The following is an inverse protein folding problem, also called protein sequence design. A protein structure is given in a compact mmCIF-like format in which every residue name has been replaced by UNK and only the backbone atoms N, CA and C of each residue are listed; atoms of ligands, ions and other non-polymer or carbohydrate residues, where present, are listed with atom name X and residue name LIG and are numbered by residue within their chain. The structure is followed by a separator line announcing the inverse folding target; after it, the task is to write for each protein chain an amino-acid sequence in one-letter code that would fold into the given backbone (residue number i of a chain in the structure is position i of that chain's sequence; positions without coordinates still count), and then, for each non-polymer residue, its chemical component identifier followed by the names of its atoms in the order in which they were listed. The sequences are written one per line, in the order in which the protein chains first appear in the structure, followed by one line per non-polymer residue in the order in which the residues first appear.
data_IF_948660786985
#
_entry.id   IF_948660786985
#
_cell.length_a   1.000
_cell.length_b   1.000
_cell.length_c   1.000
_cell.angle_alpha   90.00
_cell.angle_beta   90.00
_cell.angle_gamma   90.00
#
_symmetry.space_group_name_H-M   'P 1'
#
loop_
_entity.id
_entity.type
_entity.pdbx_description
1 polymer ?
#
# COMPACT_ATOMS: atom_id res chain seq x y z
N UNK A 1 41.34 -6.51 -23.24
CA UNK A 1 41.11 -6.29 -22.24
C UNK A 1 39.32 -5.90 -22.50
N UNK A 2 38.89 -7.04 -21.98
CA UNK A 2 37.26 -7.66 -21.99
C UNK A 2 37.05 -6.28 -21.54
N UNK A 3 35.91 -5.62 -21.66
CA UNK A 3 35.12 -4.94 -20.70
C UNK A 3 33.94 -5.52 -21.03
N UNK A 4 33.67 -5.76 -19.60
CA UNK A 4 32.57 -6.67 -18.92
C UNK A 4 31.43 -5.58 -18.55
N UNK A 5 30.35 -5.35 -19.54
CA UNK A 5 29.28 -4.70 -19.70
C UNK A 5 28.14 -5.53 -19.08
N UNK A 6 28.36 -5.18 -17.64
CA UNK A 6 27.27 -6.10 -17.15
C UNK A 6 25.84 -5.06 -17.71
N UNK A 7 25.53 -6.25 -18.52
CA UNK A 7 24.10 -5.40 -18.71
C UNK A 7 23.41 -5.72 -17.82
N UNK A 8 22.08 -4.61 -17.24
CA UNK A 8 21.58 -4.74 -16.63
C UNK A 8 19.91 -5.38 -17.36
N UNK A 9 20.09 -6.74 -16.70
CA UNK A 9 18.48 -7.40 -17.31
C UNK A 9 17.17 -6.87 -17.68
N UNK A 10 16.64 -6.49 -18.71
CA UNK A 10 15.63 -5.68 -18.55
C UNK A 10 14.61 -6.70 -17.61
N UNK A 11 13.24 -6.26 -17.18
CA UNK A 11 12.79 -7.09 -16.02
C UNK A 11 12.04 -7.59 -16.78
N UNK A 12 11.63 -9.08 -16.54
CA UNK A 12 10.77 -9.84 -16.87
C UNK A 12 9.71 -9.20 -16.95
N UNK A 13 8.63 -9.73 -17.81
CA UNK A 13 6.84 -9.22 -18.18
C UNK A 13 6.17 -9.97 -17.17
N UNK A 14 6.22 -10.65 -16.93
CA UNK A 14 5.63 -11.81 -15.28
C UNK A 14 5.89 -11.19 -14.52
N UNK A 15 6.98 -10.73 -14.30
CA UNK A 15 7.73 -9.42 -12.98
C UNK A 15 6.32 -8.48 -13.05
N UNK A 16 6.23 -7.43 -13.87
CA UNK A 16 6.03 -5.96 -14.17
C UNK A 16 4.62 -6.57 -14.62
N UNK A 17 4.10 -7.38 -14.92
CA UNK A 17 2.31 -7.84 -14.46
C UNK A 17 2.22 -8.19 -13.13
N UNK A 18 2.77 -8.49 -12.55
CA UNK A 18 2.81 -8.70 -10.78
C UNK A 18 2.71 -8.00 -10.46
N UNK A 19 3.05 -6.81 -10.62
CA UNK A 19 3.50 -5.28 -9.79
C UNK A 19 2.24 -4.68 -9.88
N UNK A 20 1.92 -4.97 -11.57
CA UNK A 20 0.74 -3.85 -11.85
C UNK A 20 -0.68 -4.73 -11.09
N UNK A 21 -0.34 -5.88 -10.68
CA UNK A 21 -1.79 -6.86 -9.94
C UNK A 21 -1.58 -6.18 -8.48
N UNK A 22 -0.04 -6.34 -8.36
CA UNK A 22 -0.32 -5.89 -6.39
C UNK A 22 -0.46 -4.49 -6.27
N UNK A 23 -0.04 -3.68 -7.00
CA UNK A 23 -0.69 -2.10 -6.99
C UNK A 23 -1.91 -1.78 -7.14
N UNK A 24 -2.79 -2.51 -7.93
CA UNK A 24 -4.53 -2.87 -8.36
C UNK A 24 -4.66 -2.67 -7.12
N UNK A 25 -4.43 -4.06 -6.25
CA UNK A 25 -5.59 -5.06 -5.03
C UNK A 25 -5.05 -3.61 -3.88
N UNK A 26 -3.74 -3.25 -3.57
CA UNK A 26 -3.18 -2.22 -2.79
C UNK A 26 -4.36 -1.54 -2.61
N UNK A 27 -4.38 -0.73 -4.49
CA UNK A 27 -4.88 0.75 -4.66
C UNK A 27 -6.74 0.37 -4.11
N UNK A 28 -7.43 -0.58 -4.29
CA UNK A 28 -8.53 -1.19 -3.96
C UNK A 28 -8.52 -1.30 -2.27
N UNK A 29 -8.17 -1.64 -2.24
CA UNK A 29 -8.40 -2.65 -0.28
C UNK A 29 -7.53 -1.27 -0.17
N UNK A 30 -6.55 -0.15 0.09
CA UNK A 30 -6.44 0.79 0.87
C UNK A 30 -7.31 1.62 0.89
N UNK A 31 -7.80 2.12 -1.01
CA UNK A 31 -8.43 3.20 -1.10
C UNK A 31 -10.19 2.77 -0.33
N UNK A 32 -10.54 1.23 -0.66
CA UNK A 32 -12.33 1.81 -0.03
C UNK A 32 -12.17 1.72 1.35
N UNK A 33 -11.24 1.06 1.74
CA UNK A 33 -10.73 1.02 3.61
C UNK A 33 -10.94 2.62 3.88
N UNK A 34 -9.64 2.94 2.95
CA UNK A 34 -10.46 4.47 3.49
C UNK A 34 -11.37 5.21 3.29
N UNK A 35 -12.00 4.97 2.67
CA UNK A 35 -13.64 5.81 2.23
C UNK A 35 -14.11 5.34 3.05
N UNK A 36 -14.10 4.11 3.31
CA UNK A 36 -15.08 3.73 4.48
C UNK A 36 -14.43 4.19 5.79
N UNK A 37 -13.71 4.42 5.91
CA UNK A 37 -13.27 5.62 7.40
C UNK A 37 -13.56 6.99 7.41
N UNK A 38 -13.85 7.07 6.30
CA UNK A 38 -14.01 8.70 6.02
C UNK A 38 -15.25 9.17 5.94
N UNK A 39 -16.32 8.42 4.88
CA UNK A 39 -17.34 8.66 4.65
C UNK A 39 -18.74 7.64 5.60
N UNK A 40 -18.40 6.41 6.58
CA UNK A 40 -19.52 5.76 7.31
C UNK A 40 -19.41 6.85 8.82
N UNK A 41 -20.55 6.76 9.17
CA UNK A 41 -21.16 6.92 10.76
C UNK A 41 -19.91 6.14 11.59
N UNK A 42 -19.79 7.02 12.74
CA UNK A 42 -18.88 5.60 13.94
C UNK A 42 -19.34 5.19 14.32
N UNK A 43 -21.15 5.23 14.98
CA UNK A 43 -21.93 3.71 14.94
C UNK A 43 -21.99 2.67 14.39
N UNK A 44 -22.20 2.96 12.79
CA UNK A 44 -22.21 1.95 11.68
C UNK A 44 -20.63 1.23 11.53
N UNK A 45 -19.53 2.17 11.49
CA UNK A 45 -18.40 1.86 11.28
C UNK A 45 -17.67 0.88 12.83
N UNK A 46 -18.23 1.13 13.93
CA UNK A 46 -17.81 0.29 15.12
C UNK A 46 -18.60 -0.86 14.96
N UNK A 47 -19.35 -0.98 14.43
CA UNK A 47 -20.26 -2.36 14.35
C UNK A 47 -19.35 -3.61 13.00
N UNK A 48 -18.89 -2.70 12.42
CA UNK A 48 -17.80 -3.31 11.06
C UNK A 48 -16.64 -3.96 11.41
N UNK A 49 -15.94 -2.43 12.68
CA UNK A 49 -14.43 -2.62 12.81
C UNK A 49 -14.73 -2.06 14.43
N UNK A 50 -14.29 -2.78 15.94
CA UNK A 50 -14.80 -2.27 16.93
C UNK A 50 -14.05 -1.53 17.20
N UNK A 51 -12.79 -1.77 16.91
CA UNK A 51 -11.83 -0.65 17.20
C UNK A 51 -11.84 0.87 17.18
N UNK A 52 -12.97 1.24 16.09
CA UNK A 52 -13.38 2.88 15.66
C UNK A 52 -14.41 3.15 16.57
N UNK A 53 -14.85 2.33 17.68
CA UNK A 53 -15.83 2.97 18.07
C UNK A 53 -14.94 3.36 19.87
N UNK A 54 -13.95 2.79 20.30
CA UNK A 54 -12.98 2.63 21.00
C UNK A 54 -11.97 3.66 21.16
N UNK A 55 -11.68 4.33 20.29
CA UNK A 55 -10.87 5.33 19.60
C UNK A 55 -11.72 7.24 19.29
N UNK A 56 -10.88 7.78 19.29
CA UNK A 56 -11.60 9.57 18.88
C UNK A 56 -12.10 9.00 17.64
N UNK A 57 -13.11 10.04 17.36
CA UNK A 57 -13.50 10.19 15.58
C UNK A 57 -11.89 10.50 14.93
N UNK A 58 -11.80 11.96 15.44
CA UNK A 58 -10.40 12.29 14.88
C UNK A 58 -9.62 11.30 14.07
N UNK A 59 -9.18 10.50 15.78
CA UNK A 59 -7.73 9.46 15.21
C UNK A 59 -8.37 8.47 14.17
N UNK A 60 -10.04 8.07 14.02
CA UNK A 60 -10.04 6.71 12.93
C UNK A 60 -10.26 7.82 11.46
N UNK A 61 -10.74 9.11 11.61
CA UNK A 61 -10.48 9.70 9.85
C UNK A 61 -9.20 9.67 9.98
N UNK A 62 -8.63 10.18 10.50
CA UNK A 62 -6.96 10.52 9.95
C UNK A 62 -6.69 8.45 9.62
N UNK A 63 -6.87 7.92 10.22
CA UNK A 63 -6.28 6.36 9.63
C UNK A 63 -7.32 6.43 8.41
N UNK A 64 -8.33 6.86 7.95
CA UNK A 64 -9.07 6.23 7.09
C UNK A 64 -8.25 7.16 5.93
N UNK A 65 -7.59 8.43 6.37
CA UNK A 65 -6.95 9.39 4.90
C UNK A 65 -5.62 8.80 5.03
N UNK A 66 -5.28 8.38 5.61
CA UNK A 66 -3.61 7.70 5.41
C UNK A 66 -3.71 6.45 4.61
N UNK A 67 -4.96 6.05 4.76
CA UNK A 67 -5.14 4.69 3.85
C UNK A 67 -5.15 5.00 2.53
N UNK A 68 -6.01 6.38 2.37
CA UNK A 68 -6.64 6.25 0.76
C UNK A 68 -4.96 6.78 0.30
N UNK A 69 -4.56 7.49 1.18
CA UNK A 69 -3.32 8.40 0.46
C UNK A 69 -2.35 7.23 0.19
N UNK A 70 -2.13 6.18 0.70
CA UNK A 70 -1.37 5.11 0.60
C UNK A 70 -1.72 4.47 -0.44
N UNK A 71 -3.51 4.19 -0.52
CA UNK A 71 -3.51 3.30 -2.35
C UNK A 71 -3.58 4.06 -3.24
N UNK A 72 -3.93 5.54 -2.90
CA UNK A 72 -3.64 6.92 -4.05
C UNK A 72 -2.60 6.58 -4.24
N UNK A 73 -1.39 6.50 -3.58
CA UNK A 73 0.00 7.16 -3.99
C UNK A 73 0.95 6.02 -4.36
N UNK A 74 0.18 4.56 -4.23
CA UNK A 74 1.10 3.48 -4.99
C UNK A 74 0.29 3.59 -6.07
N UNK A 75 -0.78 3.99 -7.05
CA UNK A 75 -1.01 3.89 -8.18
C UNK A 75 -1.28 4.70 -9.16
N UNK A 76 -1.56 5.99 -8.48
CA UNK A 76 -1.79 7.26 -9.82
C UNK A 76 -0.69 7.67 -10.04
N UNK A 77 0.95 7.91 -9.21
CA UNK A 77 2.25 8.48 -9.79
C UNK A 77 2.64 7.10 -10.77
N UNK A 78 2.39 5.77 -10.58
CA UNK A 78 2.86 4.86 -11.23
C UNK A 78 2.25 5.17 -13.05
N UNK A 79 0.95 5.33 -13.15
CA UNK A 79 0.07 5.23 -14.14
C UNK A 79 0.51 6.80 -14.92
N UNK A 80 0.43 7.68 -14.07
CA UNK A 80 0.53 8.99 -14.34
C UNK A 80 2.58 9.25 -15.28
N UNK A 81 3.40 8.22 -14.37
CA UNK A 81 4.67 8.37 -14.67
C UNK A 81 4.89 9.89 -14.84
N UNK A 82 4.20 10.80 -13.88
CA UNK A 82 4.56 12.05 -12.78
C UNK A 82 4.55 11.84 -11.62
N UNK A 83 6.01 11.96 -11.32
CA UNK A 83 6.93 11.44 -9.80
C UNK A 83 6.44 10.05 -9.29
N UNK A 84 6.89 9.41 -10.61
CA UNK A 84 7.06 7.88 -10.21
C UNK A 84 7.46 7.18 -8.67
N UNK A 85 8.28 8.20 -8.13
CA UNK A 85 9.12 7.59 -6.73
C UNK A 85 8.14 7.69 -5.53
N UNK A 86 7.19 8.41 -6.22
CA UNK A 86 5.57 8.28 -4.89
C UNK A 86 5.17 6.82 -5.00
N UNK A 87 5.42 6.43 -5.71
CA UNK A 87 4.80 5.16 -5.75
C UNK A 87 5.27 4.35 -4.74
N UNK A 88 6.88 4.03 -4.89
CA UNK A 88 7.60 3.51 -4.01
C UNK A 88 7.62 4.23 -2.11
N UNK A 89 7.70 5.45 -2.05
CA UNK A 89 7.38 5.87 -1.01
C UNK A 89 6.28 5.73 -0.34
N UNK A 90 4.97 5.29 -1.59
CA UNK A 90 3.63 4.93 -0.77
C UNK A 90 3.98 3.22 -0.41
N UNK A 91 4.48 2.61 -1.03
CA UNK A 91 4.74 1.06 -0.65
C UNK A 91 5.61 1.26 0.89
N UNK A 92 6.92 2.41 0.96
CA UNK A 92 7.03 2.15 2.17
C UNK A 92 5.92 2.14 3.67
N UNK A 93 5.51 3.32 2.90
CA UNK A 93 4.25 3.61 4.17
C UNK A 93 3.41 2.36 3.81
N UNK A 94 2.59 2.18 3.02
CA UNK A 94 1.55 1.34 3.43
C UNK A 94 2.39 -0.19 4.15
N UNK A 95 3.60 -0.47 3.80
CA UNK A 95 4.55 -1.43 4.68
C UNK A 95 4.58 -1.36 6.59
N UNK A 96 4.76 0.24 6.13
CA UNK A 96 5.02 0.36 7.97
C UNK A 96 3.31 0.40 8.49
N UNK A 97 3.00 1.15 8.09
CA UNK A 97 1.00 1.09 8.57
C UNK A 97 0.43 -0.57 8.80
N UNK A 98 0.91 -1.41 7.69
CA UNK A 98 0.97 -3.06 7.79
C UNK A 98 1.35 -3.55 9.43
N UNK A 99 2.51 -2.98 9.56
CA UNK A 99 3.64 -3.82 10.71
C UNK A 99 2.77 -2.81 11.69
N UNK A 100 2.52 -1.47 11.74
CA UNK A 100 1.54 -1.07 13.01
C UNK A 100 0.22 -1.76 13.42
N UNK A 101 -0.62 -2.05 12.12
CA UNK A 101 -1.88 -2.62 11.85
C UNK A 101 -1.99 -3.87 12.65
N UNK A 102 -0.91 -4.62 12.62
CA UNK A 102 -0.43 -6.03 12.52
C UNK A 102 -0.47 -5.86 14.77
N UNK A 103 0.41 -5.09 14.62
CA UNK A 103 0.94 -4.87 16.17
C UNK A 103 -0.53 -4.65 17.17
N UNK A 104 -1.32 -3.43 16.71
CA UNK A 104 -1.97 -2.74 16.91
C UNK A 104 -3.58 -4.24 17.25
N UNK A 105 -3.72 -5.03 16.27
CA UNK A 105 -4.81 -6.07 16.56
C UNK A 105 -3.89 -7.17 17.10
N UNK A 106 -2.67 -7.45 17.14
CA UNK A 106 -2.48 -8.71 17.80
C UNK A 106 -2.17 -8.19 19.49
N UNK A 107 -2.11 -7.03 19.91
CA UNK A 107 -2.15 -6.54 21.33
C UNK A 107 -3.67 -6.49 21.43
N UNK A 108 -4.47 -6.60 20.59
CA UNK A 108 -5.61 -6.22 21.50
C UNK A 108 -6.08 -7.37 21.42
N UNK A 109 -6.32 -8.55 21.18
CA UNK A 109 -6.55 -10.11 20.78
C UNK A 109 -7.11 -11.04 19.50
N UNK A 110 -7.18 -9.38 18.31
CA UNK A 110 -7.67 -9.83 17.45
C UNK A 110 -7.30 -10.80 16.49
N UNK A 111 -6.36 -11.38 16.53
CA UNK A 111 -5.59 -12.50 15.60
C UNK A 111 -6.15 -12.92 14.29
N UNK A 112 -7.80 -13.29 14.55
CA UNK A 112 -8.35 -13.55 13.24
C UNK A 112 -8.74 -12.40 12.18
N UNK A 113 -8.28 -10.98 12.61
CA UNK A 113 -8.84 -9.96 11.64
C UNK A 113 -7.10 -9.67 10.83
N UNK A 114 -5.77 -10.58 11.41
CA UNK A 114 -4.83 -9.87 10.88
C UNK A 114 -4.13 -10.44 9.25
N UNK A 115 -4.65 -11.63 9.05
CA UNK A 115 -4.49 -12.75 7.49
C UNK A 115 -4.43 -11.46 6.11
N UNK A 116 -5.19 -10.08 6.36
CA UNK A 116 -5.37 -9.92 5.26
C UNK A 116 -4.24 -8.62 5.72
N UNK A 117 -3.73 -8.25 6.85
CA UNK A 117 -3.09 -7.53 7.04
C UNK A 117 -1.76 -8.35 6.69
N UNK A 118 -1.11 -9.11 6.71
CA UNK A 118 -0.19 -10.10 6.13
C UNK A 118 0.33 -9.99 5.08
N UNK A 119 -1.30 -10.12 4.03
CA UNK A 119 -1.29 -10.50 2.39
C UNK A 119 -1.02 -9.29 2.29
N UNK A 120 -1.38 -7.93 3.06
CA UNK A 120 -1.19 -6.70 2.35
C UNK A 120 0.38 -6.15 2.38
N UNK A 121 0.81 -6.51 3.64
CA UNK A 121 2.20 -6.28 4.23
C UNK A 121 3.03 -6.99 3.20
N UNK A 122 2.78 -8.36 2.67
CA UNK A 122 3.70 -8.86 1.50
C UNK A 122 3.53 -8.35 0.22
N UNK A 123 2.88 -7.73 -0.16
CA UNK A 123 2.05 -7.00 -1.59
C UNK A 123 3.00 -5.97 -1.74
N UNK A 124 3.38 -5.32 -0.15
CA UNK A 124 3.59 -3.57 -0.33
C UNK A 124 5.49 -3.91 -0.16
N UNK A 125 5.81 -4.66 0.44
CA UNK A 125 6.85 -5.28 0.24
C UNK A 125 7.18 -5.67 -1.33
N UNK A 126 6.83 -6.04 -1.52
CA UNK A 126 6.88 -6.55 -3.32
C UNK A 126 6.66 -5.40 -4.06
N UNK A 127 5.91 -4.44 -3.90
CA UNK A 127 5.96 -3.28 -4.68
C UNK A 127 7.06 -2.31 -4.68
N UNK A 128 7.41 -2.62 -3.18
CA UNK A 128 8.38 -1.34 -2.20
C UNK A 128 9.61 -2.08 -3.12
N UNK A 129 10.24 -3.24 -3.60
CA UNK A 129 11.11 -3.98 -3.34
C UNK A 129 11.16 -4.05 -5.63
N UNK A 130 9.77 -4.44 -6.10
CA UNK A 130 9.84 -4.34 -7.52
C UNK A 130 9.79 -2.96 -8.06
N UNK A 131 9.45 -2.14 -8.03
CA UNK A 131 9.36 -0.42 -8.11
C UNK A 131 10.46 0.15 -7.54
N UNK A 132 11.15 0.10 -6.27
CA UNK A 132 12.11 0.55 -5.92
C UNK A 132 13.47 -0.01 -6.59
N UNK A 133 13.98 -1.19 -7.20
CA UNK A 133 14.78 -1.94 -7.63
C UNK A 133 14.77 -2.38 -8.95
N UNK A 134 13.74 -3.34 -9.60
CA UNK A 134 13.73 -4.61 -10.23
C UNK A 134 13.16 -3.80 -11.70
N UNK A 135 12.17 -2.76 -11.59
CA UNK A 135 10.99 -2.42 -12.40
C UNK A 135 10.81 -1.28 -12.06
N UNK A 136 11.47 0.30 -11.71
CA UNK A 136 11.22 1.10 -11.66
C UNK A 136 10.78 1.80 -13.10
N UNK A 137 9.96 2.55 -12.84
CA UNK A 137 8.78 3.23 -13.64
C UNK A 137 9.62 4.84 -13.86
N UNK A 138 9.90 4.79 -15.53
CA UNK A 138 10.48 6.18 -16.03
C UNK A 138 9.15 7.12 -15.71
N UNK A 139 9.93 8.53 -15.27
CA UNK A 139 9.20 9.70 -15.62
C UNK A 139 8.85 10.00 -16.80
N UNK A 140 7.52 10.63 -16.88
CA UNK A 140 6.84 11.18 -18.21
C UNK A 140 7.88 12.31 -18.05
N UNK A 141 8.46 12.74 -19.44
CA UNK A 141 9.04 13.99 -19.85
C UNK A 141 7.93 14.93 -20.92
N UNK A 142 7.51 16.17 -19.82
CA UNK A 142 7.18 17.27 -20.98
C UNK A 142 7.91 18.34 -21.84
#
# INVERSE_FOLDING_TARGET
MSTTTFETATPGRALRIGLWVAQGLIFLTFGSAGLVKLLTPIPELAAMMPWAGQYSETFVRFIGLVDLAGGIGILLPALTRILPRLTVLAALGCSVLQVFALVFHLSRGEAPVTPLNVVLLALSLFVLWGRGRKAPIAARQF
#
